data_IF_571061724239
#
_entry.id   IF_571061724239
#
_cell.length_a   1.000
_cell.length_b   1.000
_cell.length_c   1.000
_cell.angle_alpha   90.00
_cell.angle_beta   90.00
_cell.angle_gamma   90.00
#
_symmetry.space_group_name_H-M   'P 1'
#
loop_
_entity.id
_entity.type
_entity.pdbx_description
1 polymer ?
#
# COMPACT_ATOMS: atom_id res chain seq x y z
N UNK A 1 -63.80 -18.06 41.15
CA UNK A 1 -63.50 -18.58 40.10
C UNK A 1 -63.24 -17.61 39.08
N UNK A 2 -62.01 -16.28 39.17
CA UNK A 2 -61.60 -15.49 38.71
C UNK A 2 -60.65 -15.77 37.32
N UNK A 3 -61.03 -15.81 36.05
CA UNK A 3 -59.98 -16.41 35.61
C UNK A 3 -58.97 -15.11 35.03
N UNK A 4 -57.82 -14.60 34.86
CA UNK A 4 -57.23 -13.71 34.77
C UNK A 4 -56.78 -14.15 32.95
N UNK A 5 -57.25 -13.16 32.17
CA UNK A 5 -56.53 -13.25 30.70
C UNK A 5 -55.47 -12.77 30.79
N UNK A 6 -54.57 -12.57 30.30
CA UNK A 6 -52.86 -12.38 30.07
C UNK A 6 -53.20 -11.90 28.34
N UNK A 7 -53.19 -10.63 28.93
CA UNK A 7 -53.17 -9.51 27.02
C UNK A 7 -51.14 -10.53 26.76
N UNK A 8 -50.79 -11.04 25.98
CA UNK A 8 -49.39 -10.43 25.67
C UNK A 8 -49.78 -9.67 24.13
N UNK A 9 -49.33 -8.76 24.68
CA UNK A 9 -48.40 -7.35 23.48
C UNK A 9 -47.33 -7.73 22.98
N UNK A 10 -47.46 -8.87 21.85
CA UNK A 10 -45.82 -8.42 20.84
C UNK A 10 -45.63 -7.28 20.78
N UNK A 11 -45.31 -6.51 21.09
CA UNK A 11 -44.03 -5.67 20.21
C UNK A 11 -43.59 -5.92 18.97
N UNK A 12 -43.97 -6.01 17.51
CA UNK A 12 -43.65 -5.83 16.23
C UNK A 12 -42.78 -4.59 16.27
N UNK A 13 -41.36 -4.64 16.37
CA UNK A 13 -40.39 -3.56 16.22
C UNK A 13 -39.84 -4.02 15.03
N UNK A 14 -40.87 -2.81 13.91
CA UNK A 14 -40.52 -2.75 12.68
C UNK A 14 -38.84 -1.67 12.61
N UNK A 15 -38.18 -2.93 12.24
CA UNK A 15 -37.02 -2.60 11.51
C UNK A 15 -37.12 -1.88 10.12
N UNK A 16 -37.36 -0.54 10.28
CA UNK A 16 -37.05 0.38 9.32
C UNK A 16 -35.73 0.26 8.62
N UNK A 17 -35.74 -0.27 7.82
CA UNK A 17 -34.04 -0.75 7.09
C UNK A 17 -34.51 0.82 6.00
N UNK A 18 -33.93 1.85 6.73
CA UNK A 18 -33.05 2.45 5.87
C UNK A 18 -32.41 2.21 4.56
N UNK A 19 -32.71 2.36 3.38
CA UNK A 19 -31.35 2.31 2.46
C UNK A 19 -31.01 3.73 2.51
N UNK A 20 -30.05 3.60 3.36
CA UNK A 20 -28.86 4.93 3.34
C UNK A 20 -28.14 4.48 1.26
N UNK A 21 -29.15 5.39 0.75
CA UNK A 21 -28.50 5.30 -0.49
C UNK A 21 -27.22 6.25 -0.23
N UNK A 22 -25.92 5.62 0.24
CA UNK A 22 -24.89 6.16 0.44
C UNK A 22 -24.29 6.98 -0.82
N UNK A 23 -24.73 7.80 -1.04
CA UNK A 23 -23.53 9.20 -2.14
C UNK A 23 -22.61 9.64 -1.35
N UNK A 24 -21.57 8.25 -0.12
CA UNK A 24 -20.42 8.83 0.36
C UNK A 24 -19.52 9.61 -0.01
N UNK A 25 -18.91 8.74 -1.26
CA UNK A 25 -18.07 9.58 -2.65
C UNK A 25 -18.76 10.54 -3.31
N UNK A 26 -18.63 11.55 -3.89
CA UNK A 26 -18.76 12.54 -4.94
C UNK A 26 -17.40 12.34 -5.61
N UNK A 27 -17.89 11.98 -6.45
CA UNK A 27 -17.08 12.19 -8.16
C UNK A 27 -16.14 13.81 -8.01
N UNK A 28 -14.91 14.11 -8.39
CA UNK A 28 -14.29 15.47 -8.14
C UNK A 28 -13.43 15.48 -9.55
N UNK A 29 -13.52 14.59 -10.20
CA UNK A 29 -12.18 13.89 -10.96
C UNK A 29 -12.48 15.71 -11.83
N UNK A 30 -13.48 16.28 -12.30
CA UNK A 30 -13.51 17.28 -12.70
C UNK A 30 -12.58 18.75 -12.06
N UNK A 31 -12.58 18.87 -10.87
CA UNK A 31 -11.45 19.32 -10.13
C UNK A 31 -9.69 19.03 -10.45
N UNK A 32 -9.79 18.10 -11.26
CA UNK A 32 -8.06 17.85 -11.73
C UNK A 32 -7.79 18.74 -12.99
N UNK A 33 -7.09 19.51 -13.01
CA UNK A 33 -6.79 20.34 -14.12
C UNK A 33 -6.19 19.46 -15.06
N UNK A 34 -6.17 19.75 -16.69
CA UNK A 34 -5.41 18.19 -17.79
C UNK A 34 -5.48 17.00 -17.96
N UNK A 35 -6.88 16.62 -16.89
CA UNK A 35 -6.87 15.00 -16.57
C UNK A 35 -7.35 14.38 -17.93
N UNK A 36 -6.56 13.95 -18.63
CA UNK A 36 -6.85 12.80 -19.33
C UNK A 36 -6.85 11.06 -19.35
N UNK A 37 -7.60 10.86 -20.09
CA UNK A 37 -7.93 9.01 -19.75
C UNK A 37 -6.12 8.91 -19.76
N UNK A 38 -5.76 7.94 -18.92
CA UNK A 38 -4.41 6.97 -18.76
C UNK A 38 -4.73 6.13 -17.68
N UNK A 39 -3.89 4.85 -17.56
CA UNK A 39 -3.77 4.18 -16.85
C UNK A 39 -2.59 4.97 -15.32
N UNK A 40 -2.89 4.39 -14.50
CA UNK A 40 -2.56 5.25 -13.35
C UNK A 40 -3.03 4.15 -12.14
N UNK A 41 -1.68 3.51 -11.29
CA UNK A 41 -1.64 2.51 -10.58
C UNK A 41 -1.78 2.51 -8.84
N UNK A 42 -0.60 3.67 -9.04
CA UNK A 42 -0.01 4.13 -7.67
C UNK A 42 0.21 5.33 -7.68
N UNK A 43 -0.12 5.62 -5.87
CA UNK A 43 0.00 7.18 -5.52
C UNK A 43 0.62 7.24 -4.57
N UNK A 44 1.24 8.04 -3.84
CA UNK A 44 1.57 8.57 -2.60
C UNK A 44 1.73 9.99 -2.53
N UNK A 45 1.70 10.32 -1.03
CA UNK A 45 2.11 12.00 -0.66
C UNK A 45 3.54 11.59 -0.25
N UNK A 46 4.03 13.20 -0.71
CA UNK A 46 5.54 13.43 -0.36
C UNK A 46 5.21 15.22 -0.47
N UNK A 47 6.01 16.22 0.14
CA UNK A 47 6.76 17.45 -0.13
C UNK A 47 7.17 17.87 -1.09
N UNK A 48 7.03 17.39 -2.19
CA UNK A 48 7.90 17.07 -3.19
C UNK A 48 8.73 18.12 -3.58
N UNK A 49 8.94 19.75 -3.57
CA UNK A 49 9.11 20.69 -4.03
C UNK A 49 9.70 21.29 -2.57
N UNK A 50 9.67 20.50 -1.32
CA UNK A 50 10.42 21.21 -0.10
C UNK A 50 9.97 22.48 0.30
N UNK A 51 8.68 22.68 -0.02
CA UNK A 51 7.89 24.16 0.75
C UNK A 51 7.02 23.76 1.55
N UNK A 52 6.85 22.94 2.23
CA UNK A 52 5.88 22.62 3.39
C UNK A 52 4.51 21.95 3.02
N UNK A 53 4.11 21.88 2.09
CA UNK A 53 2.82 21.55 1.54
C UNK A 53 2.96 20.02 1.09
N UNK A 54 2.41 18.89 1.08
CA UNK A 54 2.35 17.84 0.94
C UNK A 54 1.43 18.07 -0.83
N UNK A 55 2.12 17.11 -2.16
CA UNK A 55 1.34 16.87 -3.63
C UNK A 55 0.82 15.06 -2.80
N UNK A 56 0.05 14.87 -4.28
CA UNK A 56 0.03 13.70 -4.65
C UNK A 56 0.74 13.15 -5.61
N UNK A 57 1.49 12.40 -5.23
CA UNK A 57 2.37 11.92 -6.11
C UNK A 57 1.24 10.88 -6.94
N UNK A 58 1.41 10.72 -8.47
CA UNK A 58 0.42 9.89 -9.20
C UNK A 58 1.46 9.12 -10.61
N UNK A 59 2.00 7.82 -9.96
CA UNK A 59 2.75 6.77 -11.10
C UNK A 59 1.57 6.94 -12.68
N UNK A 60 2.63 6.79 -13.77
CA UNK A 60 1.72 6.82 -14.89
C UNK A 60 2.58 5.69 -15.26
N UNK A 61 1.71 4.97 -16.00
CA UNK A 61 1.67 3.68 -16.50
C UNK A 61 1.68 4.07 -18.44
N UNK A 62 2.65 3.60 -18.70
CA UNK A 62 3.02 4.21 -19.76
C UNK A 62 2.45 5.58 -19.96
N UNK A 63 2.57 6.64 -19.52
CA UNK A 63 2.23 7.90 -18.95
C UNK A 63 3.15 8.92 -18.00
N UNK A 64 3.16 9.78 -18.49
CA UNK A 64 3.89 10.70 -17.04
C UNK A 64 3.62 10.76 -15.65
N UNK A 65 4.57 10.25 -15.08
CA UNK A 65 4.08 10.55 -13.45
C UNK A 65 4.10 12.16 -13.53
N UNK A 66 2.81 12.69 -12.28
CA UNK A 66 2.52 13.84 -11.69
C UNK A 66 2.79 13.74 -10.47
N UNK A 67 2.75 15.37 -10.04
CA UNK A 67 2.87 15.52 -8.64
C UNK A 67 1.73 17.23 -8.69
N UNK A 68 0.93 16.54 -8.24
CA UNK A 68 -0.90 16.76 -8.28
C UNK A 68 -0.81 17.89 -6.78
N UNK A 69 -0.72 19.43 -6.75
CA UNK A 69 -0.86 20.06 -5.14
C UNK A 69 -2.37 20.55 -5.80
N UNK A 70 -3.28 21.01 -4.35
CA UNK A 70 -4.14 21.67 -3.85
C UNK A 70 -4.27 22.63 -3.85
N UNK A 71 -5.14 23.51 -4.82
CA UNK A 71 -4.78 24.85 -4.62
C UNK A 71 -6.01 25.40 -5.25
N UNK A 72 -6.81 26.66 -4.58
CA UNK A 72 -7.94 27.06 -5.13
C UNK A 72 -9.12 26.06 -5.51
N UNK A 73 -9.41 25.27 -4.74
CA UNK A 73 -9.93 24.31 -5.14
C UNK A 73 -9.98 23.19 -6.77
N UNK A 74 -8.41 23.07 -6.51
CA UNK A 74 -8.36 22.19 -8.24
C UNK A 74 -7.03 21.82 -7.44
N UNK A 75 -6.94 20.32 -8.87
CA UNK A 75 -5.79 19.73 -8.35
C UNK A 75 -4.47 20.04 -9.51
N UNK A 76 -3.77 20.28 -9.52
CA UNK A 76 -3.03 20.96 -10.56
C UNK A 76 -1.73 19.81 -10.60
N UNK A 77 -1.17 19.57 -11.80
CA UNK A 77 0.22 19.43 -11.50
C UNK A 77 1.36 20.09 -11.59
N UNK A 78 2.33 19.89 -10.78
CA UNK A 78 2.97 21.25 -10.44
C UNK A 78 4.46 20.79 -10.83
N UNK A 79 5.26 19.81 -11.35
CA UNK A 79 6.02 19.03 -12.32
C UNK A 79 6.19 19.07 -13.55
N UNK A 80 6.84 19.49 -14.63
CA UNK A 80 7.04 19.12 -15.20
C UNK A 80 8.76 18.97 -15.87
N UNK A 81 9.08 18.39 -15.32
CA UNK A 81 10.95 17.87 -15.40
C UNK A 81 11.00 16.38 -15.75
N UNK A 82 11.58 16.25 -17.01
CA UNK A 82 11.53 14.79 -17.40
C UNK A 82 12.47 13.50 -16.53
N UNK A 83 12.90 14.01 -15.49
CA UNK A 83 13.81 13.37 -14.70
C UNK A 83 12.34 12.44 -13.27
N UNK A 84 11.04 13.34 -13.34
CA UNK A 84 10.56 13.06 -12.63
C UNK A 84 9.49 12.24 -13.84
N UNK A 85 9.06 12.83 -14.47
CA UNK A 85 7.42 13.11 -14.91
C UNK A 85 8.14 11.56 -16.02
N UNK A 86 9.21 11.39 -16.65
CA UNK A 86 9.77 9.77 -16.91
C UNK A 86 8.41 9.17 -17.69
N UNK A 87 7.93 9.81 -19.02
CA UNK A 87 7.23 9.58 -19.73
C UNK A 87 7.53 7.63 -20.57
N UNK A 88 8.64 7.76 -20.29
CA UNK A 88 9.12 6.32 -21.23
C UNK A 88 8.75 4.94 -20.13
N UNK A 89 8.34 4.90 -18.89
CA UNK A 89 8.48 3.88 -17.52
C UNK A 89 7.36 3.44 -17.57
N UNK A 90 6.93 2.28 -17.32
CA UNK A 90 5.68 2.02 -16.72
C UNK A 90 5.55 1.83 -15.45
N UNK A 91 5.52 2.98 -14.95
CA UNK A 91 5.34 3.31 -13.17
C UNK A 91 3.95 2.29 -12.63
N UNK A 92 4.23 2.04 -11.75
CA UNK A 92 3.35 0.89 -11.05
C UNK A 92 2.84 1.00 -9.33
N UNK A 93 4.27 1.68 -8.79
CA UNK A 93 3.87 1.82 -7.61
C UNK A 93 4.89 2.87 -7.26
N UNK A 94 4.71 3.93 -6.26
CA UNK A 94 5.69 4.77 -5.79
C UNK A 94 5.59 4.53 -3.99
N UNK A 95 6.24 5.35 -3.59
CA UNK A 95 6.15 5.71 -2.17
C UNK A 95 7.58 6.92 -2.08
N UNK A 96 7.44 7.17 -0.57
CA UNK A 96 8.22 8.53 -0.68
C UNK A 96 8.71 8.33 1.20
N UNK A 97 9.70 8.90 1.06
CA UNK A 97 10.47 9.02 2.69
C UNK A 97 11.84 9.21 2.22
N UNK A 98 12.18 9.94 3.21
CA UNK A 98 13.95 10.12 3.71
C UNK A 98 14.74 9.25 3.88
N UNK A 99 15.44 8.43 2.56
CA UNK A 99 15.98 7.17 2.85
C UNK A 99 17.38 7.88 3.00
N UNK A 100 17.92 9.12 2.85
CA UNK A 100 19.28 9.76 2.54
C UNK A 100 19.09 10.14 4.25
N UNK A 101 17.98 10.82 4.87
CA UNK A 101 18.62 11.06 6.31
C UNK A 101 18.65 12.20 5.48
N UNK A 102 18.61 13.00 5.24
CA UNK A 102 18.90 14.86 5.06
C UNK A 102 17.74 15.82 5.10
N UNK A 103 16.85 15.09 5.64
CA UNK A 103 15.06 15.88 6.06
C UNK A 103 14.26 16.23 5.06
N UNK A 104 14.17 15.41 3.57
CA UNK A 104 13.60 15.64 2.56
C UNK A 104 13.50 13.91 1.97
N UNK A 105 11.85 14.32 1.75
CA UNK A 105 11.60 13.01 0.73
C UNK A 105 11.87 12.61 -0.70
N UNK A 106 12.48 11.30 -0.39
CA UNK A 106 13.10 10.71 -1.51
C UNK A 106 11.62 10.15 -2.46
N UNK A 107 11.47 10.30 -3.60
CA UNK A 107 10.13 9.13 -4.50
C UNK A 107 10.43 8.11 -5.03
N UNK A 108 10.77 7.01 -5.02
CA UNK A 108 11.10 5.75 -5.45
C UNK A 108 9.51 5.32 -6.36
N UNK A 109 10.22 5.52 -7.49
CA UNK A 109 9.19 4.82 -8.58
C UNK A 109 9.43 3.49 -9.20
N UNK A 110 8.48 2.96 -8.39
CA UNK A 110 8.68 1.57 -9.11
C UNK A 110 8.30 0.76 -10.59
N UNK A 111 8.94 0.58 -11.53
CA UNK A 111 8.61 0.25 -12.62
C UNK A 111 8.39 -1.07 -13.11
N UNK A 112 7.43 -1.26 -14.07
CA UNK A 112 7.20 -2.53 -14.51
C UNK A 112 6.66 -2.18 -16.07
N UNK A 113 7.74 -3.07 -16.86
CA UNK A 113 7.25 -3.52 -18.35
C UNK A 113 6.57 -4.69 -19.02
N UNK A 114 6.84 -5.40 -17.86
CA UNK A 114 6.33 -7.02 -18.16
C UNK A 114 5.45 -7.56 -16.64
N UNK A 115 4.71 -8.73 -17.23
CA UNK A 115 4.13 -8.87 -16.38
C UNK A 115 4.69 -9.53 -15.10
N UNK A 116 6.01 -10.73 -15.57
CA UNK A 116 6.90 -10.72 -14.22
C UNK A 116 8.18 -11.23 -14.77
N UNK A 117 8.87 -11.31 -13.71
CA UNK A 117 10.25 -11.91 -14.36
C UNK A 117 11.39 -10.15 -14.76
N UNK A 118 12.15 -10.63 -15.30
CA UNK A 118 13.35 -9.65 -15.66
C UNK A 118 12.36 -8.62 -16.86
N UNK A 119 12.49 -7.20 -16.52
CA UNK A 119 12.29 -5.93 -16.85
C UNK A 119 13.62 -5.33 -17.76
N UNK A 120 12.72 -4.50 -19.18
CA UNK A 120 13.76 -3.23 -19.62
C UNK A 120 14.63 -2.09 -19.00
N UNK A 121 13.62 -1.67 -17.98
CA UNK A 121 13.88 -0.58 -17.36
C UNK A 121 14.13 -0.51 -15.34
N UNK A 122 14.66 -0.32 -15.31
CA UNK A 122 15.06 -0.19 -13.72
C UNK A 122 14.22 0.55 -13.08
N UNK A 123 13.64 0.50 -11.42
CA UNK A 123 13.13 1.31 -11.04
C UNK A 123 14.18 2.86 -10.46
N UNK A 124 13.49 3.86 -10.08
CA UNK A 124 14.29 5.08 -10.26
C UNK A 124 14.10 5.42 -8.34
N UNK A 125 14.93 6.11 -8.31
CA UNK A 125 14.60 7.05 -6.77
C UNK A 125 14.88 8.54 -7.19
N UNK A 126 14.27 9.25 -7.21
CA UNK A 126 14.76 10.87 -7.39
C UNK A 126 14.76 12.13 -6.07
N UNK A 127 15.43 12.18 -6.37
CA UNK A 127 15.60 13.78 -5.52
C UNK A 127 15.63 15.26 -5.92
N UNK A 128 15.57 15.81 -5.06
CA UNK A 128 15.26 16.96 -5.30
C UNK A 128 16.36 17.56 -4.58
N UNK A 129 17.50 18.42 -5.10
CA UNK A 129 18.61 19.60 -4.74
C UNK A 129 18.81 20.02 -5.70
N UNK A 130 19.22 21.34 -4.99
CA UNK A 130 19.20 23.09 -5.36
C UNK A 130 18.15 23.31 -6.88
N UNK A 131 16.73 23.25 -6.67
CA UNK A 131 15.74 22.97 -7.53
C UNK A 131 15.97 22.33 -9.10
N UNK A 132 16.46 20.90 -8.81
CA UNK A 132 16.67 20.54 -9.78
C UNK A 132 16.17 18.81 -9.51
N UNK A 133 15.48 18.25 -10.31
CA UNK A 133 15.24 16.12 -9.86
C UNK A 133 16.40 15.49 -10.38
N UNK A 134 16.74 14.69 -10.00
CA UNK A 134 18.27 14.03 -10.46
C UNK A 134 17.60 12.96 -9.75
N UNK A 135 18.23 11.55 -10.68
CA UNK A 135 17.92 9.96 -9.88
C UNK A 135 18.86 9.05 -9.39
N UNK A 136 18.93 9.26 -8.16
CA UNK A 136 19.95 8.72 -7.46
C UNK A 136 20.41 7.31 -7.62
N UNK A 137 19.78 6.75 -8.86
CA UNK A 137 20.31 5.24 -9.35
C UNK A 137 21.46 5.69 -10.42
N UNK A 138 20.84 6.96 -11.13
CA UNK A 138 21.87 6.96 -11.89
C UNK A 138 23.48 7.16 -11.86
N UNK A 139 23.71 7.52 -10.13
CA UNK A 139 25.38 7.74 -9.77
C UNK A 139 25.72 6.21 -9.65
N UNK A 140 26.91 6.44 -10.47
CA UNK A 140 27.93 5.00 -10.87
C UNK A 140 27.96 4.21 -9.51
N UNK A 141 27.97 4.04 -8.20
CA UNK A 141 27.90 4.02 -6.90
C UNK A 141 26.89 3.12 -6.71
N UNK A 142 25.61 3.45 -7.42
CA UNK A 142 24.43 2.48 -7.15
C UNK A 142 24.10 2.07 -8.12
N UNK A 143 24.57 1.76 -9.30
CA UNK A 143 23.88 0.98 -10.44
C UNK A 143 24.53 -0.58 -10.08
N UNK A 144 25.38 -1.33 -9.23
CA UNK A 144 25.35 -2.67 -8.92
C UNK A 144 23.46 -3.42 -8.18
N UNK A 145 23.05 -2.69 -7.85
CA UNK A 145 21.88 -2.69 -6.77
C UNK A 145 20.96 -2.21 -7.58
N UNK A 146 20.65 -1.66 -9.33
CA UNK A 146 19.23 -1.67 -9.51
C UNK A 146 17.94 -3.39 -10.07
N UNK A 147 17.03 -2.60 -9.55
CA UNK A 147 15.82 -3.45 -9.46
C UNK A 147 15.61 -3.94 -11.21
N UNK A 148 15.77 -4.73 -11.93
CA UNK A 148 15.17 -5.41 -12.98
C UNK A 148 14.52 -6.21 -12.72
N UNK A 149 13.68 -6.47 -11.60
CA UNK A 149 12.69 -7.74 -11.82
C UNK A 149 11.58 -6.35 -11.85
N UNK A 150 10.34 -7.32 -12.46
CA UNK A 150 8.74 -6.61 -12.45
C UNK A 150 8.46 -6.58 -11.18
N UNK A 151 8.09 -5.26 -10.31
CA UNK A 151 8.11 -4.98 -9.10
C UNK A 151 6.20 -4.58 -9.19
N UNK A 152 5.42 -4.89 -8.29
CA UNK A 152 4.04 -4.35 -7.67
C UNK A 152 4.03 -3.63 -6.86
N UNK A 153 4.79 -3.52 -5.63
CA UNK A 153 3.86 -2.92 -4.25
C UNK A 153 5.69 -2.66 -3.62
N UNK A 154 5.56 -1.27 -3.24
CA UNK A 154 6.84 -0.95 -2.47
C UNK A 154 6.11 0.09 -1.37
N UNK A 155 7.13 0.06 -0.10
CA UNK A 155 6.98 0.69 1.30
C UNK A 155 7.97 1.09 1.83
N UNK A 156 7.66 2.42 2.61
CA UNK A 156 9.12 2.54 3.68
C UNK A 156 8.75 2.14 4.86
N UNK A 157 9.91 1.50 4.99
CA UNK A 157 10.30 0.75 6.68
C UNK A 157 11.30 1.59 7.14
N UNK A 158 11.12 2.51 8.28
CA UNK A 158 12.30 2.90 9.55
C UNK A 158 11.91 1.47 10.36
N UNK A 159 12.80 0.05 9.79
CA UNK A 159 13.07 -0.94 10.80
C UNK A 159 14.16 -1.13 11.83
N UNK A 160 14.24 0.38 12.33
CA UNK A 160 15.03 0.49 13.95
C UNK A 160 14.06 1.39 14.70
N UNK A 161 13.04 2.20 14.00
CA UNK A 161 12.35 3.24 14.36
C UNK A 161 13.16 4.19 15.12
N UNK A 162 13.82 4.56 14.24
CA UNK A 162 15.43 5.81 14.19
C UNK A 162 15.04 6.83 13.19
N UNK A 163 14.01 6.89 12.91
CA UNK A 163 14.05 8.12 11.66
C UNK A 163 14.09 7.50 10.03
N UNK A 164 15.42 6.40 10.18
CA UNK A 164 16.16 5.60 9.29
C UNK A 164 15.45 4.62 8.00
N UNK A 165 14.72 5.45 7.39
CA UNK A 165 13.81 4.62 6.33
C UNK A 165 14.87 3.81 5.26
N UNK A 166 14.20 2.80 5.29
CA UNK A 166 14.41 1.85 3.87
C UNK A 166 13.27 1.47 3.06
N UNK A 167 13.36 0.96 1.43
CA UNK A 167 12.17 0.78 0.86
C UNK A 167 12.44 -0.54 0.34
N UNK A 168 11.13 -1.32 1.21
CA UNK A 168 10.84 -2.87 0.66
C UNK A 168 10.01 -2.80 -0.43
N UNK A 169 10.70 -3.44 -1.24
CA UNK A 169 10.32 -3.90 -3.21
C UNK A 169 9.51 -5.09 -3.15
N UNK A 170 8.06 -5.37 -3.36
CA UNK A 170 7.42 -6.91 -3.89
C UNK A 170 7.71 -6.96 -5.00
N UNK A 171 8.84 -7.71 -5.60
CA UNK A 171 8.58 -8.00 -6.64
C UNK A 171 8.01 -9.36 -7.12
N UNK A 172 7.91 -9.46 -8.33
CA UNK A 172 7.12 -10.69 -8.83
C UNK A 172 7.85 -11.71 -9.70
N UNK A 173 7.65 -12.74 -9.13
CA UNK A 173 8.96 -13.92 -10.40
C UNK A 173 10.55 -13.82 -10.00
N UNK A 174 10.80 -12.56 -9.37
CA UNK A 174 12.25 -12.53 -9.12
C UNK A 174 12.51 -12.06 -7.48
N UNK A 175 13.42 -12.05 -6.90
CA UNK A 175 13.76 -11.72 -5.65
C UNK A 175 13.45 -10.31 -5.25
N UNK A 176 12.52 -10.27 -4.12
CA UNK A 176 12.30 -8.86 -3.29
C UNK A 176 13.81 -7.79 -3.36
N UNK A 177 13.51 -6.93 -2.85
CA UNK A 177 14.32 -6.26 -2.31
C UNK A 177 14.15 -5.06 -1.29
N UNK A 178 15.56 -4.78 -0.38
CA UNK A 178 15.80 -3.90 0.88
C UNK A 178 16.23 -2.82 0.63
N UNK A 179 15.91 -1.33 -0.16
CA UNK A 179 17.04 -0.73 -0.43
C UNK A 179 17.25 0.30 1.42
N UNK A 180 18.69 0.73 1.37
CA UNK A 180 18.90 1.67 2.49
C UNK A 180 19.79 2.29 2.32
N UNK A 181 20.34 2.74 2.76
CA UNK A 181 21.63 4.24 2.82
C UNK A 181 22.88 3.34 3.71
N UNK A 182 23.93 2.99 3.02
CA UNK A 182 24.65 1.84 3.53
C UNK A 182 25.83 2.69 2.86
N UNK A 183 27.06 2.58 3.74
CA UNK A 183 28.24 3.36 3.20
C UNK A 183 28.64 4.37 2.18
N UNK A 184 27.59 5.35 2.49
CA UNK A 184 27.31 6.51 1.46
C UNK A 184 26.71 5.82 0.00
N UNK A 185 25.79 4.87 -0.09
CA UNK A 185 25.14 4.65 -1.34
C UNK A 185 23.75 4.45 -0.89
N UNK A 186 22.95 4.33 -1.81
CA UNK A 186 21.93 3.35 -1.77
C UNK A 186 22.50 1.45 -2.24
N UNK A 187 21.63 0.84 -0.98
CA UNK A 187 22.08 -0.40 -1.69
C UNK A 187 21.13 -1.29 -1.01
N UNK A 188 20.62 -2.17 -1.96
CA UNK A 188 20.07 -3.81 -1.54
C UNK A 188 20.67 -4.27 -0.77
N UNK A 189 19.47 -4.58 0.69
CA UNK A 189 19.92 -5.20 1.33
C UNK A 189 19.17 -6.42 2.08
N UNK A 190 18.67 -7.17 1.45
CA UNK A 190 17.34 -7.76 1.30
C UNK A 190 17.77 -8.98 2.19
N UNK A 191 18.69 -9.56 1.07
CA UNK A 191 19.40 -10.79 2.24
C UNK A 191 19.99 -10.44 3.16
N UNK A 192 20.65 -9.38 3.83
CA UNK A 192 21.03 -9.58 4.96
C UNK A 192 19.81 -9.10 6.32
N UNK A 193 19.11 -8.84 5.67
CA UNK A 193 17.62 -8.75 6.57
C UNK A 193 16.37 -9.59 6.72
N UNK A 194 16.32 -10.62 5.86
CA UNK A 194 15.90 -12.19 5.77
C UNK A 194 14.70 -11.73 4.86
N UNK A 195 14.58 -10.71 3.91
CA UNK A 195 13.78 -10.33 3.52
C UNK A 195 13.50 -10.88 1.48
N UNK A 196 14.77 -11.23 1.14
CA UNK A 196 14.95 -11.80 -0.28
C UNK A 196 14.70 -13.09 -0.59
N UNK A 197 12.82 -12.79 -1.02
CA UNK A 197 12.23 -14.29 -1.48
C UNK A 197 11.90 -13.90 -2.63
N UNK A 198 11.87 -14.66 -3.55
CA UNK A 198 10.95 -15.22 -5.09
C UNK A 198 9.54 -15.51 -4.53
N UNK A 199 8.89 -14.06 -4.97
CA UNK A 199 7.29 -14.82 -4.86
C UNK A 199 6.82 -14.01 -5.77
N UNK A 200 5.40 -14.32 -5.74
CA UNK A 200 4.72 -13.82 -6.62
C UNK A 200 3.87 -12.08 -6.35
N UNK A 201 4.99 -11.68 -5.51
CA UNK A 201 4.88 -10.51 -4.63
C UNK A 201 3.24 -9.37 -5.31
N UNK A 202 2.27 -8.79 -4.55
CA UNK A 202 1.61 -7.86 -5.34
C UNK A 202 1.53 -7.04 -4.48
N UNK A 203 0.49 -7.08 -2.87
CA UNK A 203 0.62 -5.58 -2.62
C UNK A 203 1.42 -6.20 -0.89
N UNK A 204 2.07 -4.83 -0.08
CA UNK A 204 2.57 -5.03 0.86
C UNK A 204 2.24 -3.59 1.68
N UNK A 205 2.10 -3.93 2.97
CA UNK A 205 2.05 -2.66 3.97
C UNK A 205 3.00 -3.02 5.09
N UNK A 206 3.44 -2.07 5.53
CA UNK A 206 4.09 -2.13 6.78
C UNK A 206 3.53 -1.23 7.98
N UNK A 207 3.62 -1.74 9.35
CA UNK A 207 3.38 -1.12 10.53
C UNK A 207 3.30 -2.18 11.67
N UNK A 208 2.95 -1.41 13.25
CA UNK A 208 3.22 -2.14 14.31
C UNK A 208 2.00 -3.14 14.60
N UNK A 209 2.58 -3.94 13.74
CA UNK A 209 0.93 -5.20 13.52
C UNK A 209 1.27 -6.30 14.69
N UNK A 210 2.45 -6.73 14.89
CA UNK A 210 2.97 -7.89 15.81
C UNK A 210 3.49 -7.45 17.32
N UNK A 211 4.44 -6.18 17.26
CA UNK A 211 5.01 -5.72 18.24
C UNK A 211 5.22 -4.06 17.95
N UNK A 212 6.10 -3.43 18.81
CA UNK A 212 6.18 -2.38 19.12
C UNK A 212 7.24 -1.65 17.89
N UNK A 213 7.62 -2.62 16.67
CA UNK A 213 8.70 -2.47 15.69
C UNK A 213 7.84 -2.37 14.62
N UNK A 214 8.24 -1.79 13.38
CA UNK A 214 7.70 -2.08 12.28
C UNK A 214 7.84 -2.97 11.36
N UNK A 215 6.50 -3.82 11.62
CA UNK A 215 6.61 -5.38 10.79
C UNK A 215 5.87 -4.98 9.48
N UNK A 216 6.33 -6.35 8.54
CA UNK A 216 5.81 -6.14 7.27
C UNK A 216 4.65 -7.30 6.91
N UNK A 217 3.91 -6.73 6.29
CA UNK A 217 2.51 -8.02 5.59
C UNK A 217 2.72 -7.53 3.99
N UNK A 218 3.41 -9.44 3.38
CA UNK A 218 3.18 -9.07 1.95
C UNK A 218 2.36 -10.39 1.38
N UNK A 219 1.27 -9.47 0.49
CA UNK A 219 0.09 -10.66 -0.16
C UNK A 219 0.70 -11.10 -1.44
N UNK A 220 0.43 -12.45 -1.83
CA UNK A 220 0.63 -12.68 -2.82
C UNK A 220 0.22 -13.50 -3.87
N UNK A 221 0.42 -13.16 -5.19
CA UNK A 221 -0.28 -13.95 -6.07
C UNK A 221 0.23 -15.46 -6.32
N UNK A 222 -0.51 -16.39 -6.41
CA UNK A 222 -0.36 -17.55 -6.54
C UNK A 222 1.48 -18.19 -5.48
N UNK A 223 0.80 -18.34 -4.24
CA UNK A 223 1.50 -18.55 -2.99
C UNK A 223 1.23 -18.26 -2.07
N UNK A 224 2.27 -18.85 -0.63
CA UNK A 224 1.58 -17.94 0.29
C UNK A 224 2.13 -16.52 0.87
N UNK A 225 1.21 -16.34 1.37
CA UNK A 225 1.25 -14.43 2.34
C UNK A 225 2.66 -14.79 3.12
N UNK A 226 2.91 -13.24 3.34
CA UNK A 226 4.16 -13.57 4.43
C UNK A 226 4.00 -12.39 5.11
N UNK A 227 4.28 -12.69 6.79
CA UNK A 227 4.20 -11.47 7.58
C UNK A 227 5.46 -11.58 8.29
N UNK A 228 6.59 -10.96 7.80
CA UNK A 228 7.75 -10.17 8.74
C UNK A 228 7.98 -9.36 10.04
N UNK A 229 8.29 -10.17 10.79
CA UNK A 229 8.09 -9.89 12.27
C UNK A 229 9.42 -9.45 12.54
N UNK A 230 9.42 -8.22 12.53
CA UNK A 230 10.87 -7.04 13.05
C UNK A 230 11.45 -7.85 14.34
N UNK A 231 12.33 -8.09 14.55
CA UNK A 231 13.03 -8.19 15.34
C UNK A 231 14.63 -7.68 15.93
N UNK A 232 14.59 -6.02 16.34
CA UNK A 232 15.76 -5.31 15.96
C UNK A 232 16.01 -5.22 14.69
N UNK A 233 15.63 -4.90 14.08
CA UNK A 233 16.27 -4.41 12.26
C UNK A 233 15.94 -5.52 11.57
N UNK A 234 16.29 -7.19 11.97
CA UNK A 234 16.19 -8.24 11.11
C UNK A 234 14.31 -8.90 11.21
N UNK A 235 14.23 -9.20 9.73
CA UNK A 235 13.08 -9.71 9.36
C UNK A 235 12.64 -11.51 9.85
N UNK A 236 11.77 -11.69 9.86
CA UNK A 236 11.60 -13.16 10.17
C UNK A 236 10.11 -13.46 10.05
N UNK A 237 9.85 -14.80 8.66
CA UNK A 237 8.25 -15.10 8.22
C UNK A 237 8.21 -15.84 9.28
N UNK A 238 6.93 -15.19 9.71
CA UNK A 238 6.03 -16.40 11.18
C UNK A 238 4.47 -16.07 10.11
N UNK A 239 4.76 -16.13 9.07
CA UNK A 239 3.13 -15.97 8.67
C UNK A 239 2.47 -17.74 8.99
N UNK A 240 2.61 -18.46 8.75
CA UNK A 240 2.33 -20.02 9.20
C UNK A 240 2.50 -19.79 10.88
N UNK A 241 3.01 -19.35 11.44
CA UNK A 241 3.11 -19.26 13.51
C UNK A 241 1.66 -18.65 13.45
N UNK A 242 1.29 -17.34 12.40
CA UNK A 242 0.31 -16.55 13.09
C UNK A 242 -1.27 -16.92 11.93
N UNK A 243 -0.99 -18.32 11.12
CA UNK A 243 -2.29 -18.12 10.50
C UNK A 243 -2.86 -17.34 9.51
N UNK A 244 -1.60 -16.62 8.70
CA UNK A 244 -2.08 -15.56 7.51
C UNK A 244 -1.73 -16.26 6.55
N UNK A 245 -1.30 -17.30 6.36
CA UNK A 245 -0.61 -17.86 4.62
C UNK A 245 -1.40 -17.35 3.56
N UNK A 246 -2.89 -17.61 3.94
CA UNK A 246 -3.93 -17.40 2.73
C UNK A 246 -3.81 -18.38 1.08
N UNK A 247 -2.95 -19.77 1.19
CA UNK A 247 -2.15 -20.45 0.64
C UNK A 247 -2.61 -20.64 -1.35
N UNK A 248 -4.45 -20.85 -1.04
CA UNK A 248 -5.28 -20.63 -2.20
C UNK A 248 -5.76 -19.35 -2.91
N UNK A 249 -5.37 -18.20 -2.23
CA UNK A 249 -6.01 -16.61 -2.77
C UNK A 249 -4.84 -15.89 -3.62
N UNK A 250 -5.54 -15.26 -4.18
CA UNK A 250 -4.47 -14.32 -5.01
C UNK A 250 -4.45 -12.68 -4.28
N UNK A 251 -3.58 -12.69 -3.31
CA UNK A 251 -3.77 -11.41 -3.14
C UNK A 251 -3.26 -9.98 -4.06
N UNK A 252 -3.91 -8.79 -3.72
CA UNK A 252 -4.28 -8.30 -4.58
C UNK A 252 -3.55 -6.83 -4.04
N UNK A 253 -5.04 -6.48 -2.37
CA UNK A 253 -4.69 -5.13 -2.07
C UNK A 253 -4.87 -5.47 -0.63
N UNK A 254 -3.97 -4.62 -0.06
CA UNK A 254 -3.46 -4.73 1.22
C UNK A 254 -3.97 -3.70 2.10
N UNK A 255 -4.48 -3.30 3.43
CA UNK A 255 -4.36 -2.73 4.30
C UNK A 255 -4.14 -3.31 5.72
N UNK A 256 -3.86 -2.05 6.40
CA UNK A 256 -3.95 -1.97 8.02
C UNK A 256 -5.34 -1.35 8.81
N UNK A 257 -5.74 -1.61 9.79
CA UNK A 257 -6.71 -1.35 10.48
C UNK A 257 -7.14 -1.60 11.57
N UNK A 258 -7.08 -0.50 12.37
CA UNK A 258 -7.95 -1.34 14.11
C UNK A 258 -9.34 -1.62 13.62
N UNK A 259 -9.86 -2.83 13.00
CA UNK A 259 -11.00 -2.92 12.44
C UNK A 259 -11.80 -3.00 14.15
N UNK A 260 -11.49 -3.30 15.10
CA UNK A 260 -12.39 -3.80 16.46
C UNK A 260 -12.07 -2.67 17.90
N UNK A 261 -11.46 -1.58 17.01
CA UNK A 261 -11.18 -0.45 18.02
C UNK A 261 -10.45 -0.82 19.66
N UNK A 262 -9.44 -1.76 19.39
CA UNK A 262 -8.45 -2.33 20.14
C UNK A 262 -7.33 -1.52 20.76
N UNK A 263 -6.73 -0.81 19.92
CA UNK A 263 -5.13 -0.08 19.80
C UNK A 263 -4.52 -1.22 18.89
N UNK A 264 -5.01 -1.46 18.28
CA UNK A 264 -4.46 -2.90 17.67
C UNK A 264 -4.57 -3.01 16.29
N UNK A 265 -3.72 -2.79 15.01
CA UNK A 265 -3.97 -3.15 14.27
C UNK A 265 -4.09 -4.30 13.40
N UNK A 266 -5.14 -4.47 12.50
CA UNK A 266 -5.60 -5.76 11.83
C UNK A 266 -4.57 -5.93 10.43
N UNK A 267 -5.26 -7.05 10.15
CA UNK A 267 -4.61 -7.04 8.43
C UNK A 267 -6.10 -7.16 7.45
N UNK A 268 -5.93 -5.84 6.91
CA UNK A 268 -7.16 -6.49 5.63
C UNK A 268 -6.79 -6.80 4.33
N UNK A 269 -6.96 -7.77 3.52
CA UNK A 269 -6.30 -8.52 2.52
C UNK A 269 -7.60 -8.90 1.07
N UNK A 270 -7.54 -8.29 0.01
CA UNK A 270 -8.42 -7.90 -0.87
C UNK A 270 -7.39 -9.47 -1.93
N UNK A 271 -8.32 -10.37 -2.11
CA UNK A 271 -7.85 -11.24 -3.12
C UNK A 271 -8.51 -11.56 -4.40
N UNK A 272 -8.14 -10.77 -5.72
CA UNK A 272 -8.01 -11.07 -6.99
C UNK A 272 -9.36 -12.65 -7.23
N UNK A 273 -10.50 -12.66 -7.64
CA UNK A 273 -11.44 -13.34 -8.00
C UNK A 273 -11.16 -14.56 -6.16
N UNK A 274 -11.03 -14.12 -5.73
CA UNK A 274 -11.02 -15.05 -4.33
C UNK A 274 -12.06 -14.16 -3.46
N UNK A 275 -12.04 -14.98 -1.94
CA UNK A 275 -12.58 -14.50 -0.68
C UNK A 275 -11.77 -13.48 -0.29
N UNK A 276 -11.90 -12.56 -0.23
CA UNK A 276 -11.35 -11.41 1.11
C UNK A 276 -10.87 -11.64 2.14
N UNK A 277 -10.15 -11.00 3.07
CA UNK A 277 -9.45 -11.77 4.42
C UNK A 277 -10.02 -10.26 5.17
N UNK A 278 -10.14 -10.76 6.87
CA UNK A 278 -9.72 -9.59 7.53
C UNK A 278 -9.52 -10.32 8.83
N UNK A 279 -8.05 -10.34 8.91
CA UNK A 279 -7.37 -11.21 9.60
C UNK A 279 -7.08 -10.26 11.17
N UNK A 280 -7.81 -10.66 12.06
CA UNK A 280 -7.95 -9.80 13.49
C UNK A 280 -6.81 -10.56 14.54
N UNK A 281 -6.31 -9.93 14.91
CA UNK A 281 -5.53 -10.85 16.02
C UNK A 281 -6.07 -11.30 17.20
N UNK A 282 -5.83 -12.27 17.91
CA UNK A 282 -6.60 -13.05 18.95
C UNK A 282 -5.90 -13.73 19.61
N UNK A 283 -5.05 -13.40 20.77
CA UNK A 283 -4.17 -14.19 21.42
C UNK A 283 -2.96 -14.10 21.04
N UNK A 284 -2.26 -15.46 20.65
CA UNK A 284 -1.03 -15.68 19.98
C UNK A 284 -1.39 -15.66 17.92
N UNK A 285 -2.26 -15.26 17.38
CA UNK A 285 -2.50 -15.97 16.38
C UNK A 285 -3.78 -15.05 15.70
N UNK A 286 -3.98 -14.95 14.29
CA UNK A 286 -4.66 -14.38 13.60
C UNK A 286 -6.14 -15.16 13.22
N UNK A 287 -7.38 -14.47 13.35
CA UNK A 287 -8.54 -15.23 12.81
C UNK A 287 -9.18 -14.18 11.86
N UNK A 288 -9.57 -15.23 10.30
CA UNK A 288 -10.09 -14.44 9.48
C UNK A 288 -12.02 -14.39 10.11
N UNK A 289 -12.26 -12.67 10.35
CA UNK A 289 -13.39 -12.58 10.76
C UNK A 289 -14.48 -12.03 9.55
N UNK A 290 -13.67 -11.81 8.26
CA UNK A 290 -14.64 -11.40 7.00
C UNK A 290 -15.71 -12.18 7.18
N UNK A 291 -16.83 -11.45 6.37
CA UNK A 291 -18.17 -12.14 6.10
C UNK A 291 -19.70 -11.39 5.51
N UNK A 292 -20.15 -12.03 5.09
CA UNK A 292 -21.42 -11.02 4.16
C UNK A 292 -20.69 -10.92 2.71
N UNK A 293 -21.23 -9.66 2.63
CA UNK A 293 -20.92 -8.59 1.44
C UNK A 293 -19.28 -8.67 1.08
N UNK A 294 -18.54 -8.46 2.41
CA UNK A 294 -17.14 -7.84 2.18
C UNK A 294 -15.95 -9.57 1.77
N UNK A 295 -16.98 -10.85 1.98
CA UNK A 295 -16.62 -11.49 1.75
C UNK A 295 -16.74 -12.55 0.18
N UNK A 296 -17.36 -11.56 -0.70
CA UNK A 296 -17.84 -11.81 -1.82
C UNK A 296 -16.40 -11.76 -2.68
N UNK A 297 -16.20 -12.42 -3.51
CA UNK A 297 -15.16 -12.76 -4.62
C UNK A 297 -14.85 -11.22 -6.01
N UNK A 298 -13.93 -10.58 -5.62
CA UNK A 298 -14.22 -9.73 -6.43
C UNK A 298 -12.86 -9.45 -7.64
N UNK A 299 -13.16 -8.41 -8.59
CA UNK A 299 -11.82 -8.48 -8.93
C UNK A 299 -11.06 -7.21 -8.54
N UNK A 300 -10.64 -7.38 -7.50
CA UNK A 300 -10.22 -6.09 -6.22
C UNK A 300 -8.74 -5.94 -6.88
N UNK A 301 -7.96 -4.64 -7.08
CA UNK A 301 -6.70 -4.01 -6.78
C UNK A 301 -6.50 -3.24 -6.26
N UNK A 302 -6.85 -2.47 -5.24
CA UNK A 302 -6.32 -2.12 -3.78
C UNK A 302 -7.49 -1.90 -2.85
N UNK A 303 -7.15 -2.01 -1.34
CA UNK A 303 -7.74 -1.93 -0.33
C UNK A 303 -7.20 -0.85 0.36
N UNK A 304 -7.97 -0.08 1.03
CA UNK A 304 -7.56 1.13 1.94
C UNK A 304 -8.62 1.47 2.62
N UNK A 305 -8.25 1.70 4.15
CA UNK A 305 -9.02 1.87 5.14
C UNK A 305 -8.68 3.38 5.57
N UNK A 306 -9.55 4.30 6.04
CA UNK A 306 -9.68 4.99 6.87
C UNK A 306 -11.01 5.90 7.42
N UNK A 307 -11.05 6.58 8.53
CA UNK A 307 -12.60 6.93 8.60
C UNK A 307 -12.76 8.43 7.59
N UNK A 308 -13.72 7.61 6.75
CA UNK A 308 -13.89 8.91 5.61
C UNK A 308 -15.44 9.92 6.38
N UNK A 309 -16.08 9.04 7.41
CA UNK A 309 -17.26 10.23 7.55
C UNK A 309 -17.16 11.12 8.78
N UNK A 310 -15.99 10.79 9.69
CA UNK A 310 -15.33 11.23 10.62
C UNK A 310 -16.10 10.82 11.67
N UNK A 311 -17.08 9.62 11.89
CA UNK A 311 -17.09 8.89 12.72
C UNK A 311 -16.51 8.73 14.14
N UNK A 312 -15.21 8.52 13.99
CA UNK A 312 -14.46 7.83 14.89
C UNK A 312 -14.03 6.27 14.29
N UNK A 313 -14.42 5.71 12.90
CA UNK A 313 -14.51 4.53 12.73
C UNK A 313 -13.91 4.30 11.62
N UNK A 314 -12.88 3.32 10.69
CA UNK A 314 -12.50 3.11 9.93
C UNK A 314 -13.66 2.33 9.15
N UNK A 315 -13.85 3.08 7.55
CA UNK A 315 -14.29 2.17 6.69
C UNK A 315 -13.06 1.62 5.94
N UNK A 316 -13.86 0.52 5.13
CA UNK A 316 -13.11 -0.29 4.42
C UNK A 316 -13.23 0.11 2.80
N UNK A 317 -12.57 0.35 2.19
CA UNK A 317 -13.13 0.78 0.51
C UNK A 317 -12.25 -0.12 -0.23
N UNK A 318 -13.12 -0.94 -1.12
CA UNK A 318 -12.60 -1.94 -1.79
C UNK A 318 -12.88 -1.59 -3.32
N UNK A 319 -11.42 -1.28 -3.74
CA UNK A 319 -11.31 -0.52 -5.34
C UNK A 319 -10.97 -2.00 -6.12
N UNK A 320 -12.49 -2.20 -7.38
CA UNK A 320 -12.36 -3.15 -8.01
C UNK A 320 -12.12 -2.60 -9.50
N UNK A 321 -12.24 -3.51 -10.49
CA UNK A 321 -11.87 -3.01 -11.80
C UNK A 321 -13.14 -4.04 -12.48
N UNK A 322 -13.39 -3.62 -13.64
CA UNK A 322 -14.38 -4.19 -14.45
C UNK A 322 -15.72 -3.91 -13.67
N UNK A 323 -16.96 -4.10 -14.41
CA UNK A 323 -18.31 -3.91 -14.01
C UNK A 323 -18.93 -4.64 -12.83
#
# INVERSE_FOLDING_TARGET
MRTKTVLVSALLSLFIFNKASANFFKNITNLIEGNYESLRYGISVADVDNNGTYEFIVAGFGSENLALSYKNNKLKNIIDDGKFTDKKSFTIGVAACDIDSDGYEEIYFLNTDTYSGEKKYSDRLIDLKDNKFFDIFEQKKNQSDLNFTAGRSVVCVDRKGNGKFGIYVANYGGPTRFYEKFKGRIADRATEFGLDKITGGRAVVAGHILSGNIDIFAANERGVNFLYKNVDGTFYDVASSYEVLDPYENGRGTTLSDVLYRGQLDIISGNWDGEHRIFVKKDNTFKDIAEGQFKIPSKIRTVISADFDNDGYDEIFLNNIGE
#
